data_IF_941805352774
#
_entry.id   IF_941805352774
#
_cell.length_a   1.000
_cell.length_b   1.000
_cell.length_c   1.000
_cell.angle_alpha   90.00
_cell.angle_beta   90.00
_cell.angle_gamma   90.00
#
_symmetry.space_group_name_H-M   'P 1'
#
loop_
_entity.id
_entity.type
_entity.pdbx_description
1 polymer ?
#
# COMPACT_ATOMS: atom_id res chain seq x y z
N UNK A 1 -0.71 -7.22 54.28
CA UNK A 1 -1.06 -5.64 53.18
C UNK A 1 -0.12 -5.76 52.59
N UNK A 2 -0.60 -6.15 51.15
CA UNK A 2 -1.44 -5.67 50.11
C UNK A 2 -0.76 -4.19 49.99
N UNK A 3 -0.11 -4.69 48.34
CA UNK A 3 -0.49 -4.12 47.04
C UNK A 3 0.40 -3.37 46.71
N UNK A 4 0.42 -3.00 45.37
CA UNK A 4 0.12 -3.84 44.29
C UNK A 4 1.51 -3.39 43.05
N UNK A 5 1.67 -4.37 42.35
CA UNK A 5 3.30 -4.36 40.87
C UNK A 5 2.01 -3.83 40.15
N UNK A 6 2.04 -2.91 39.42
CA UNK A 6 1.21 -2.69 38.19
C UNK A 6 1.66 -3.41 37.11
N UNK A 7 1.52 -4.08 36.38
CA UNK A 7 1.92 -5.17 35.62
C UNK A 7 0.11 -5.27 34.47
N UNK A 8 0.24 -3.88 34.29
CA UNK A 8 -1.01 -3.73 33.04
C UNK A 8 0.11 -2.75 31.74
N UNK A 9 0.58 -3.48 31.45
CA UNK A 9 1.05 -2.84 29.73
C UNK A 9 2.17 -3.89 28.81
N UNK A 10 1.61 -5.43 28.96
CA UNK A 10 2.37 -6.71 28.10
C UNK A 10 1.79 -7.18 27.38
N UNK A 11 0.16 -6.92 26.97
CA UNK A 11 -0.47 -8.06 26.33
C UNK A 11 -0.95 -7.61 25.34
N UNK A 12 -0.64 -6.28 24.75
CA UNK A 12 -1.40 -5.68 23.60
C UNK A 12 -0.91 -5.93 22.09
N UNK A 13 0.16 -6.39 22.23
CA UNK A 13 0.87 -5.58 20.71
C UNK A 13 1.09 -7.17 20.06
N UNK A 14 0.33 -8.24 20.46
CA UNK A 14 0.54 -9.73 19.76
C UNK A 14 -0.79 -10.01 18.77
N UNK A 15 -1.55 -8.97 19.24
CA UNK A 15 -2.73 -8.90 17.79
C UNK A 15 -2.94 -7.81 17.09
N UNK A 16 -1.49 -7.14 16.92
CA UNK A 16 -1.12 -5.71 15.79
C UNK A 16 -1.64 -6.64 14.22
N UNK A 17 -2.10 -6.24 13.13
CA UNK A 17 -1.93 -6.25 11.61
C UNK A 17 -0.98 -5.45 11.68
N UNK A 18 0.67 -5.19 10.45
CA UNK A 18 1.00 -3.98 10.06
C UNK A 18 0.91 -4.28 8.73
N UNK A 19 0.53 -3.24 8.25
CA UNK A 19 -0.16 -3.10 6.26
C UNK A 19 1.34 -1.94 6.27
N UNK A 20 2.10 -2.57 5.03
CA UNK A 20 2.80 -1.81 4.41
C UNK A 20 2.01 -0.77 3.33
N UNK A 21 2.57 0.17 3.78
CA UNK A 21 1.43 1.96 2.50
C UNK A 21 2.96 1.92 1.31
N UNK A 22 2.33 1.19 0.04
CA UNK A 22 2.76 1.20 -1.26
C UNK A 22 2.37 1.70 -2.40
N UNK A 23 3.09 2.27 -3.06
CA UNK A 23 2.40 3.21 -4.58
C UNK A 23 2.48 4.61 -4.01
N UNK A 24 2.93 5.16 -3.26
CA UNK A 24 2.72 6.86 -2.88
C UNK A 24 4.31 7.50 -3.86
N UNK A 25 3.87 8.62 -4.43
CA UNK A 25 4.79 9.06 -4.94
C UNK A 25 5.03 10.23 -4.67
N UNK A 26 5.98 10.85 -4.59
CA UNK A 26 6.54 11.94 -4.92
C UNK A 26 5.41 13.19 -5.92
N UNK A 27 5.28 14.47 -4.74
CA UNK A 27 4.80 15.52 -5.38
C UNK A 27 5.62 16.72 -4.82
N UNK A 28 4.86 18.20 -5.31
CA UNK A 28 5.49 19.16 -4.76
C UNK A 28 5.01 19.27 -3.02
N UNK A 29 6.39 19.31 -2.13
CA UNK A 29 6.37 19.55 -0.84
C UNK A 29 5.95 17.95 -0.14
N UNK A 30 6.59 17.28 -1.34
CA UNK A 30 6.80 15.64 -0.75
C UNK A 30 7.18 14.61 -1.23
N UNK A 31 8.78 15.35 -1.24
CA UNK A 31 9.81 14.86 -1.79
C UNK A 31 10.32 13.67 -1.28
N UNK A 32 9.66 13.35 -0.15
CA UNK A 32 10.36 12.37 0.86
C UNK A 32 10.10 11.02 0.02
N UNK A 33 9.01 10.89 -0.43
CA UNK A 33 8.47 9.96 -1.09
C UNK A 33 9.32 9.54 -2.63
N UNK A 34 9.47 8.07 -3.38
CA UNK A 34 9.91 7.82 -4.31
C UNK A 34 9.21 8.53 -5.94
N UNK A 35 9.62 9.40 -6.75
CA UNK A 35 9.45 9.13 -8.13
C UNK A 35 9.57 7.78 -8.90
N UNK A 36 8.06 8.09 -9.21
CA UNK A 36 7.79 7.15 -10.15
C UNK A 36 8.51 6.32 -11.53
N UNK A 37 9.13 7.57 -12.06
CA UNK A 37 9.96 7.13 -13.16
C UNK A 37 11.44 6.54 -12.69
N UNK A 38 11.51 6.56 -11.41
CA UNK A 38 12.47 5.47 -11.34
C UNK A 38 12.67 3.68 -10.85
N UNK A 39 10.87 3.71 -10.86
CA UNK A 39 10.52 2.47 -11.22
C UNK A 39 10.43 1.77 -12.80
N UNK A 40 10.35 2.63 -13.49
CA UNK A 40 10.17 2.33 -14.90
C UNK A 40 11.31 1.25 -15.33
N UNK A 41 10.66 0.10 -16.05
CA UNK A 41 11.62 -0.88 -16.60
C UNK A 41 10.40 -1.52 -17.80
N UNK A 42 10.91 -1.11 -18.97
CA UNK A 42 10.25 -1.55 -19.95
C UNK A 42 10.10 -3.02 -20.61
N UNK A 43 11.79 -3.46 -20.32
CA UNK A 43 12.17 -4.87 -20.45
C UNK A 43 11.36 -5.83 -19.64
N UNK A 44 10.73 -5.65 -18.44
CA UNK A 44 10.08 -6.57 -17.50
C UNK A 44 9.28 -7.84 -18.25
N UNK A 45 9.23 -8.82 -17.82
CA UNK A 45 8.43 -9.42 -18.11
C UNK A 45 6.84 -9.49 -17.71
N UNK A 46 6.28 -10.05 -19.31
CA UNK A 46 4.52 -9.27 -19.35
C UNK A 46 3.70 -10.32 -18.49
N UNK A 47 3.76 -11.22 -18.20
CA UNK A 47 3.06 -11.84 -17.14
C UNK A 47 3.06 -11.86 -15.93
N UNK A 48 3.79 -11.58 -15.24
CA UNK A 48 4.18 -10.93 -13.76
C UNK A 48 3.81 -9.71 -13.61
N UNK A 49 3.83 -8.64 -15.18
CA UNK A 49 3.08 -7.39 -14.96
C UNK A 49 1.79 -7.45 -14.85
N UNK A 50 1.48 -8.64 -16.13
CA UNK A 50 0.01 -8.74 -15.49
C UNK A 50 -1.05 -9.24 -14.32
N UNK A 51 -0.13 -10.14 -13.68
CA UNK A 51 -0.24 -10.93 -12.39
C UNK A 51 -0.18 -9.55 -11.59
N UNK A 52 0.57 -8.32 -11.32
CA UNK A 52 0.66 -7.38 -10.79
C UNK A 52 -0.45 -6.54 -10.78
N UNK A 53 -0.72 -6.28 -11.94
CA UNK A 53 -2.49 -5.30 -12.39
C UNK A 53 -3.57 -6.12 -11.77
N UNK A 54 -3.33 -7.34 -12.08
CA UNK A 54 -4.87 -8.28 -11.15
C UNK A 54 -5.29 -8.15 -10.00
N UNK A 55 -4.03 -8.11 -8.85
CA UNK A 55 -4.12 -7.89 -8.27
C UNK A 55 -4.43 -6.72 -7.16
N UNK A 56 -3.61 -5.92 -7.80
CA UNK A 56 -3.88 -4.17 -7.38
C UNK A 56 -5.10 -3.75 -7.91
N UNK A 57 -5.99 -4.21 -8.41
CA UNK A 57 -7.48 -4.03 -9.13
C UNK A 57 -8.27 -4.74 -7.93
N UNK A 58 -7.74 -6.35 -7.91
CA UNK A 58 -9.00 -6.89 -6.92
C UNK A 58 -8.87 -6.91 -5.20
N UNK A 59 -8.21 -5.38 -5.09
CA UNK A 59 -7.77 -5.20 -3.61
C UNK A 59 -9.14 -4.50 -3.93
N UNK A 60 -9.84 -4.56 -1.97
CA UNK A 60 -10.76 -4.17 -1.71
C UNK A 60 -10.46 -2.52 -1.30
N UNK A 61 -11.61 -1.66 -1.61
CA UNK A 61 -11.67 -0.40 -1.29
C UNK A 61 -11.82 0.10 0.06
N UNK A 62 -10.59 0.36 0.68
CA UNK A 62 -10.92 0.65 2.20
C UNK A 62 -11.14 1.92 2.70
N UNK A 63 -10.61 3.26 1.84
CA UNK A 63 -10.86 4.67 1.90
C UNK A 63 -11.44 5.29 0.47
N UNK A 64 -12.41 6.01 0.65
CA UNK A 64 -12.60 6.93 -0.56
C UNK A 64 -12.85 8.48 -0.57
N UNK A 65 -11.75 9.15 -1.43
CA UNK A 65 -12.20 10.64 -1.20
C UNK A 65 -12.84 11.73 -2.18
N UNK A 66 -13.30 13.09 -1.35
CA UNK A 66 -14.23 13.16 -2.76
C UNK A 66 -13.09 13.74 -4.12
N UNK A 67 -11.91 13.49 -4.38
CA UNK A 67 -10.96 14.39 -5.19
C UNK A 67 -10.47 13.08 -6.04
N UNK A 68 -10.31 13.66 -7.64
CA UNK A 68 -9.49 12.60 -8.12
C UNK A 68 -7.66 12.63 -8.12
N UNK A 69 -7.08 11.47 -8.09
CA UNK A 69 -5.71 11.83 -7.95
C UNK A 69 -5.09 12.29 -9.65
N UNK A 70 -4.53 12.68 -10.25
CA UNK A 70 -3.57 12.53 -11.68
C UNK A 70 -2.34 11.76 -11.45
N UNK A 71 -2.18 11.28 -12.34
CA UNK A 71 -0.77 10.37 -13.16
C UNK A 71 0.59 11.43 -12.58
N UNK A 72 1.60 10.85 -12.28
CA UNK A 72 2.98 11.85 -12.21
C UNK A 72 3.44 11.95 -13.43
N UNK A 73 3.26 10.58 -14.37
CA UNK A 73 4.04 10.16 -15.57
C UNK A 73 3.04 11.21 -16.62
N UNK A 74 1.94 10.37 -17.10
CA UNK A 74 1.18 10.83 -17.93
C UNK A 74 -0.04 12.29 -17.88
N UNK A 75 0.06 12.76 -16.70
CA UNK A 75 -1.12 13.80 -15.94
C UNK A 75 -2.73 12.97 -16.04
N UNK A 76 -3.00 12.28 -16.69
CA UNK A 76 -4.54 11.24 -16.56
C UNK A 76 -4.98 10.52 -15.73
N UNK A 77 -6.41 10.48 -15.34
CA UNK A 77 -7.22 10.25 -13.93
C UNK A 77 -6.19 9.46 -13.35
N UNK A 78 -6.29 8.88 -12.01
CA UNK A 78 -5.27 8.04 -11.21
C UNK A 78 -6.04 7.82 -9.64
N UNK A 79 -6.92 7.35 -9.88
CA UNK A 79 -8.20 7.35 -8.94
C UNK A 79 -8.82 8.34 -7.47
N UNK A 80 -9.66 7.90 -6.69
CA UNK A 80 -9.83 8.58 -5.51
C UNK A 80 -9.95 7.65 -4.00
N UNK A 81 -9.84 6.59 -4.21
CA UNK A 81 -9.64 6.13 -3.10
C UNK A 81 -8.20 4.87 -2.97
N UNK A 82 -8.51 4.27 -2.02
CA UNK A 82 -6.70 3.93 -1.50
C UNK A 82 -7.69 1.85 -1.35
N UNK A 83 -6.96 0.73 -1.25
CA UNK A 83 -6.81 -0.41 -1.65
C UNK A 83 -6.08 -0.95 -0.79
N UNK A 84 -6.85 -2.26 -0.16
CA UNK A 84 -6.32 -3.15 0.50
C UNK A 84 -6.18 -4.64 0.38
N UNK A 85 -5.60 -5.47 0.34
CA UNK A 85 -5.58 -6.78 0.74
C UNK A 85 -5.51 -7.64 2.01
N UNK A 86 -6.07 -6.47 2.72
CA UNK A 86 -6.35 -6.73 4.29
C UNK A 86 -5.19 -7.63 4.93
N UNK A 87 -3.84 -7.83 3.95
CA UNK A 87 -2.77 -8.43 5.19
C UNK A 87 -1.40 -8.20 5.07
N UNK A 88 -1.21 -8.01 3.88
CA UNK A 88 0.28 -7.41 3.48
C UNK A 88 -0.17 -5.91 3.38
N UNK A 89 -0.70 -5.00 2.42
CA UNK A 89 -0.37 -3.84 1.79
C UNK A 89 -1.91 -3.08 2.01
N UNK A 90 -2.08 -1.52 2.14
CA UNK A 90 -2.26 -0.61 1.58
C UNK A 90 -1.43 0.27 0.20
N UNK A 91 -2.74 0.54 -0.56
CA UNK A 91 -2.23 1.41 -1.66
C UNK A 91 -3.35 1.90 -2.46
N UNK A 92 -2.73 3.39 -3.38
CA UNK A 92 -3.66 4.09 -4.34
C UNK A 92 -4.50 3.31 -4.91
N UNK A 93 -5.37 3.35 -5.24
CA UNK A 93 -6.62 2.47 -6.83
C UNK A 93 -5.48 2.95 -7.91
N UNK A 94 -5.01 4.10 -8.02
CA UNK A 94 -4.47 4.25 -9.60
C UNK A 94 -2.81 3.28 -9.46
N UNK A 95 -2.47 3.00 -8.31
CA UNK A 95 -0.76 2.05 -8.44
C UNK A 95 -0.82 1.17 -9.76
N UNK A 96 -2.19 0.76 -10.04
CA UNK A 96 -2.48 -0.33 -10.77
C UNK A 96 -1.88 0.59 -12.78
N UNK A 97 -2.54 1.13 -12.60
CA UNK A 97 -2.34 2.42 -13.94
C UNK A 97 -0.33 2.84 -14.15
N UNK A 98 -0.26 2.84 -12.68
CA UNK A 98 1.52 3.08 -13.03
C UNK A 98 2.15 1.74 -13.88
N UNK A 99 1.63 0.60 -13.41
CA UNK A 99 2.25 -0.69 -13.42
C UNK A 99 1.83 -0.96 -15.34
N UNK A 100 0.73 -0.72 -15.61
CA UNK A 100 -0.08 -1.11 -16.42
C UNK A 100 0.88 0.03 -17.84
N UNK A 101 0.32 1.51 -18.03
CA UNK A 101 0.84 2.45 -18.20
C UNK A 101 2.06 2.41 -18.72
N UNK A 102 2.60 2.92 -17.52
CA UNK A 102 3.73 3.44 -17.60
C UNK A 102 5.00 2.41 -17.39
N UNK A 103 5.06 0.54 -17.47
CA UNK A 103 5.98 -0.09 -17.17
C UNK A 103 6.89 0.22 -15.47
N UNK A 104 6.32 0.35 -15.36
CA UNK A 104 6.30 0.30 -12.92
C UNK A 104 6.61 -0.75 -12.68
N UNK A 105 7.86 -1.26 -12.42
CA UNK A 105 8.21 -2.38 -11.63
C UNK A 105 8.45 -2.30 -10.39
N UNK A 106 7.64 -2.74 -9.39
CA UNK A 106 7.59 -2.74 -7.87
C UNK A 106 8.66 -3.55 -7.18
N UNK A 107 9.15 -3.08 -6.20
CA UNK A 107 10.19 -4.00 -5.61
C UNK A 107 10.20 -5.31 -5.45
N UNK A 108 11.31 -6.32 -6.00
CA UNK A 108 10.66 -7.77 -5.91
C UNK A 108 9.98 -8.47 -4.68
N UNK A 109 10.43 -7.77 -3.70
CA UNK A 109 9.26 -8.47 -2.33
C UNK A 109 7.91 -8.04 -2.40
N UNK A 110 7.57 -7.15 -3.09
CA UNK A 110 6.22 -6.86 -3.32
C UNK A 110 5.61 -7.44 -4.22
N UNK A 111 6.23 -7.68 -5.41
CA UNK A 111 5.90 -8.65 -6.80
C UNK A 111 5.96 -9.95 -6.06
N UNK A 112 6.69 -10.51 -5.30
CA UNK A 112 6.55 -12.39 -4.88
C UNK A 112 5.75 -12.16 -4.39
N UNK A 113 4.70 -10.96 -3.67
CA UNK A 113 3.38 -11.14 -3.08
C UNK A 113 2.14 -11.25 -3.27
N UNK A 114 2.46 -10.67 -4.59
CA UNK A 114 1.45 -10.85 -5.76
C UNK A 114 1.23 -11.66 -6.79
N UNK A 115 1.28 -13.20 -6.07
CA UNK A 115 0.86 -14.28 -6.50
C UNK A 115 -0.22 -14.31 -7.43
N UNK A 116 -1.77 -13.88 -6.58
CA UNK A 116 -2.73 -14.59 -6.56
C UNK A 116 -3.77 -12.73 -6.35
N UNK A 117 -4.70 -12.53 -7.03
CA UNK A 117 -6.17 -11.29 -6.31
C UNK A 117 -6.18 -11.84 -4.73
N UNK A 118 -6.39 -10.90 -3.93
CA UNK A 118 -6.85 -11.06 -2.65
C UNK A 118 -8.03 -11.11 -2.63
N UNK A 119 -8.04 -12.19 -1.71
CA UNK A 119 -9.99 -11.96 -1.33
C UNK A 119 -10.30 -10.83 -0.97
N UNK A 120 -11.62 -10.75 -0.96
CA UNK A 120 -12.43 -9.41 -0.24
C UNK A 120 -12.51 -9.03 1.03
N UNK A 121 -12.14 -8.10 1.73
CA UNK A 121 -12.43 -7.50 3.09
C UNK A 121 -13.35 -7.15 3.41
N UNK A 122 -13.64 -7.07 4.42
CA UNK A 122 -14.97 -6.34 5.26
C UNK A 122 -14.71 -4.97 5.18
N UNK A 123 -15.12 -3.94 4.32
CA UNK A 123 -14.55 -2.78 5.15
C UNK A 123 -14.93 -1.93 5.74
N UNK A 124 -15.93 -2.26 6.48
CA UNK A 124 -16.22 -1.73 8.00
C UNK A 124 -15.67 -2.15 9.16
N UNK A 125 -15.21 -3.68 9.24
CA UNK A 125 -14.68 -4.25 9.71
C UNK A 125 -12.94 -3.57 9.70
N UNK A 126 -12.58 -3.15 8.53
CA UNK A 126 -10.99 -2.89 8.41
C UNK A 126 -11.36 -1.62 8.53
N UNK A 127 -12.32 -0.69 8.68
CA UNK A 127 -12.08 0.64 8.70
C UNK A 127 -12.10 1.02 10.70
N UNK A 128 -13.02 -0.17 11.19
CA UNK A 128 -12.93 0.00 12.87
C UNK A 128 -11.62 -0.64 13.09
N UNK A 129 -10.76 -0.96 12.48
CA UNK A 129 -9.81 -2.00 13.30
C UNK A 129 -8.34 -1.16 12.81
N UNK A 130 -8.93 -0.26 12.01
CA UNK A 130 -7.79 1.05 11.55
C UNK A 130 -8.04 1.68 12.65
N UNK A 131 -9.18 2.58 12.53
CA UNK A 131 -9.07 4.00 13.60
C UNK A 131 -9.80 3.78 14.77
N UNK A 132 -10.07 3.05 15.09
CA UNK A 132 -11.06 3.07 16.99
C UNK A 132 -10.26 1.94 17.38
N UNK A 133 -9.83 0.73 16.80
CA UNK A 133 -9.26 0.07 17.42
C UNK A 133 -7.49 -0.21 17.50
N UNK A 134 -6.82 0.26 16.69
CA UNK A 134 -5.70 0.22 16.15
C UNK A 134 -4.91 -1.29 16.23
N UNK A 135 -5.99 -2.39 16.16
CA UNK A 135 -5.12 -3.83 15.47
C UNK A 135 -5.02 -3.83 13.88
N UNK A 136 -5.01 -2.49 13.22
CA UNK A 136 -4.82 -2.41 12.13
C UNK A 136 -3.84 -1.09 11.88
N UNK A 137 -2.43 -1.09 11.56
CA UNK A 137 -1.26 -0.45 11.47
C UNK A 137 -0.63 -0.17 10.03
N UNK A 138 -0.64 0.81 9.86
CA UNK A 138 0.04 1.06 8.59
C UNK A 138 1.65 1.86 8.69
N UNK A 139 2.68 1.07 7.80
CA UNK A 139 3.65 1.61 8.29
C UNK A 139 4.03 2.24 6.80
N UNK A 140 4.11 3.23 6.64
CA UNK A 140 4.80 4.13 5.34
C UNK A 140 6.16 3.60 5.68
N UNK A 141 7.01 3.56 6.46
CA UNK A 141 8.60 3.61 6.45
C UNK A 141 9.55 2.69 5.46
N UNK A 142 8.86 1.48 5.59
CA UNK A 142 9.81 0.87 4.21
C UNK A 142 8.94 1.64 3.04
N UNK A 143 8.06 2.02 2.20
CA UNK A 143 7.82 2.55 1.20
C UNK A 143 8.97 4.02 0.72
N UNK A 144 9.13 4.81 1.77
CA UNK A 144 10.34 5.95 2.00
C UNK A 144 11.53 5.06 2.06
N UNK A 145 11.84 4.35 2.79
CA UNK A 145 13.21 3.59 2.47
C UNK A 145 13.13 3.02 0.82
N UNK A 146 12.32 2.32 0.61
CA UNK A 146 12.48 2.48 -1.36
C UNK A 146 13.07 3.08 -2.22
N UNK A 147 12.93 4.67 -1.53
CA UNK A 147 13.51 5.74 -2.71
C UNK A 147 14.92 5.95 -2.52
N UNK A 148 16.12 5.40 -1.42
CA UNK A 148 16.84 5.77 -1.15
C UNK A 148 17.70 4.41 -1.91
N UNK A 149 16.67 3.11 -2.25
CA UNK A 149 17.54 2.00 -2.87
C UNK A 149 17.58 2.06 -4.55
N UNK A 150 17.22 2.76 -4.81
CA UNK A 150 16.60 3.32 -6.31
C UNK A 150 17.81 4.17 -6.81
N UNK A 151 18.86 4.94 -6.61
CA UNK A 151 19.87 5.61 -7.11
C UNK A 151 20.95 5.09 -8.09
#
# INVERSE_FOLDING_TARGET
>A
MAGVHDDTDRHDDADKTVLRLIGYWAAAGQEEWPHPTAFVEPAGDPESRRRVVAYLRAGTTCLATAGVARCRICGGPNGSGELTDGRHFVWPEGLAHYVEEHDVRLPDEVVATMADPPAPVDPVAFERDLFDTGRIVIDGSWWLSAARTVS
#
